data_IF_718873031316
#
_entry.id   IF_718873031316
#
_cell.length_a   1.000
_cell.length_b   1.000
_cell.length_c   1.000
_cell.angle_alpha   90.00
_cell.angle_beta   90.00
_cell.angle_gamma   90.00
#
_symmetry.space_group_name_H-M   'P 1'
#
loop_
_entity.id
_entity.type
_entity.pdbx_description
1 polymer ?
#
# COMPACT_ATOMS: atom_id res chain seq x y z
N UNK A 1 -54.40 38.02 2.25
CA UNK A 1 -52.60 38.41 2.25
C UNK A 1 -52.14 36.78 2.31
N UNK A 2 -51.29 36.61 0.81
CA UNK A 2 -50.49 35.28 0.82
C UNK A 2 -49.26 34.82 1.70
N UNK A 3 -49.99 33.77 2.51
CA UNK A 3 -49.32 32.67 3.07
C UNK A 3 -48.71 32.09 2.65
N UNK A 4 -46.93 32.44 2.08
CA UNK A 4 -45.95 32.08 2.31
C UNK A 4 -45.96 30.50 2.65
N UNK A 5 -46.28 29.65 1.45
CA UNK A 5 -45.70 28.21 1.26
C UNK A 5 -44.44 27.93 0.85
N UNK A 6 -43.40 28.56 1.27
CA UNK A 6 -42.41 28.06 0.75
C UNK A 6 -41.69 27.22 2.09
N UNK A 7 -41.44 25.97 1.70
CA UNK A 7 -40.84 25.29 2.43
C UNK A 7 -39.31 25.53 3.21
N UNK A 8 -38.77 25.64 4.21
CA UNK A 8 -38.00 26.53 5.17
C UNK A 8 -36.65 25.29 4.40
N UNK A 9 -35.68 26.04 4.59
CA UNK A 9 -33.87 25.17 3.59
C UNK A 9 -33.56 23.89 4.94
N UNK A 10 -34.36 23.63 5.44
CA UNK A 10 -34.09 22.72 6.91
C UNK A 10 -35.19 21.48 6.71
N UNK A 11 -36.28 21.79 5.96
CA UNK A 11 -36.79 20.86 6.29
C UNK A 11 -36.37 19.77 5.11
N UNK A 12 -35.69 18.65 5.75
CA UNK A 12 -35.94 17.23 5.52
C UNK A 12 -36.63 16.99 4.80
N UNK A 13 -36.96 16.82 3.75
CA UNK A 13 -38.17 16.44 3.14
C UNK A 13 -37.80 14.67 3.34
N UNK A 14 -39.28 14.23 4.38
CA UNK A 14 -39.70 13.27 4.81
C UNK A 14 -39.73 12.01 3.44
N UNK A 15 -39.20 11.75 2.34
CA UNK A 15 -39.48 11.09 1.57
C UNK A 15 -38.42 10.79 0.55
N UNK A 16 -36.93 11.31 1.07
CA UNK A 16 -35.57 11.00 0.80
C UNK A 16 -35.63 9.31 1.19
N UNK A 17 -35.50 8.98 0.04
CA UNK A 17 -34.75 6.87 0.09
C UNK A 17 -33.49 7.07 0.51
N UNK A 18 -33.32 6.40 1.67
CA UNK A 18 -31.55 6.28 1.85
C UNK A 18 -31.45 4.42 1.84
N UNK A 19 -30.43 3.82 1.25
CA UNK A 19 -29.83 2.65 1.30
C UNK A 19 -28.66 2.73 2.48
N UNK A 20 -29.13 1.65 3.09
CA UNK A 20 -27.69 1.02 4.23
C UNK A 20 -26.98 0.72 3.06
N UNK A 21 -25.40 1.33 3.35
CA UNK A 21 -24.05 0.55 2.54
C UNK A 21 -23.40 -0.61 3.72
N UNK A 22 -22.79 -1.51 3.26
CA UNK A 22 -22.21 -2.16 4.51
C UNK A 22 -20.71 -2.68 3.73
N UNK A 23 -19.56 -2.83 4.38
CA UNK A 23 -18.32 -3.28 3.66
C UNK A 23 -17.73 -3.69 5.15
N UNK A 24 -17.35 -4.74 4.06
CA UNK A 24 -16.74 -5.90 5.41
C UNK A 24 -17.37 -6.44 6.71
N UNK A 25 -18.65 -6.46 6.17
CA UNK A 25 -19.89 -6.98 7.42
C UNK A 25 -20.58 -5.38 8.54
N UNK A 26 -19.81 -4.17 8.17
CA UNK A 26 -19.78 -3.26 9.14
C UNK A 26 -20.31 -1.91 8.34
N UNK A 27 -21.26 -1.61 8.97
CA UNK A 27 -22.48 -0.63 8.12
C UNK A 27 -21.65 1.01 8.41
N UNK A 28 -21.28 1.42 7.20
CA UNK A 28 -20.40 2.28 6.51
C UNK A 28 -21.39 3.79 6.60
N UNK A 29 -22.37 3.54 6.00
CA UNK A 29 -23.44 4.79 6.33
C UNK A 29 -24.70 4.58 5.58
N UNK A 30 -25.52 5.20 5.05
CA UNK A 30 -26.79 5.98 4.36
C UNK A 30 -26.74 6.90 3.19
N UNK A 31 -26.63 6.12 2.02
CA UNK A 31 -26.15 6.95 1.06
C UNK A 31 -27.73 6.84 0.02
N UNK A 32 -28.06 8.10 -0.41
CA UNK A 32 -28.88 8.00 -1.74
C UNK A 32 -28.64 7.01 -2.86
N UNK A 33 -30.08 6.45 -3.47
CA UNK A 33 -29.84 5.09 -4.57
C UNK A 33 -28.70 5.16 -5.37
N UNK A 34 -28.89 6.48 -6.16
CA UNK A 34 -28.09 7.26 -7.00
C UNK A 34 -26.53 6.91 -6.84
N UNK A 35 -26.07 7.95 -5.67
CA UNK A 35 -24.60 7.72 -5.39
C UNK A 35 -24.17 6.00 -4.60
N UNK A 36 -25.25 4.80 -4.16
CA UNK A 36 -24.80 4.41 -3.31
C UNK A 36 -24.38 2.91 -4.82
N UNK A 37 -24.59 3.22 -5.68
CA UNK A 37 -24.18 1.97 -6.53
C UNK A 37 -22.46 1.77 -6.89
N UNK A 38 -22.28 3.18 -6.91
CA UNK A 38 -20.53 3.97 -7.25
C UNK A 38 -20.01 3.49 -6.04
N UNK A 39 -20.38 4.40 -4.68
CA UNK A 39 -19.76 4.17 -3.67
C UNK A 39 -19.52 2.18 -3.17
N UNK A 40 -20.91 1.34 -3.65
CA UNK A 40 -20.51 0.23 -3.37
C UNK A 40 -19.68 -0.57 -4.50
N UNK A 41 -19.60 0.21 -5.88
CA UNK A 41 -18.61 -0.50 -6.62
C UNK A 41 -16.93 -0.26 -6.05
N UNK A 42 -17.07 1.35 -5.32
CA UNK A 42 -15.53 1.82 -4.90
C UNK A 42 -14.88 0.49 -3.90
N UNK A 43 -15.86 0.78 -2.80
CA UNK A 43 -15.55 0.13 -1.54
C UNK A 43 -15.52 -1.77 -1.73
N UNK A 44 -15.77 -2.29 -2.95
CA UNK A 44 -15.78 -3.55 -3.59
C UNK A 44 -14.55 -3.71 -4.81
N UNK A 45 -13.77 -2.90 -5.28
CA UNK A 45 -13.09 -2.50 -5.96
C UNK A 45 -11.87 -3.41 -5.98
N UNK A 46 -11.16 -3.60 -4.53
CA UNK A 46 -10.21 -4.53 -4.53
C UNK A 46 -10.68 -6.06 -4.40
N UNK A 47 -11.55 -6.53 -4.33
CA UNK A 47 -12.19 -7.89 -3.93
C UNK A 47 -12.60 -7.98 -5.34
N UNK A 48 -13.23 -7.06 -6.28
CA UNK A 48 -13.22 -7.69 -7.53
C UNK A 48 -12.16 -7.72 -8.32
N UNK A 49 -11.18 -7.63 -8.45
CA UNK A 49 -9.54 -7.42 -8.75
C UNK A 49 -9.13 -8.55 -8.21
N UNK A 50 -9.38 -9.20 -6.96
CA UNK A 50 -8.72 -10.27 -6.33
C UNK A 50 -9.29 -11.32 -7.25
N UNK A 51 -10.78 -11.26 -7.37
CA UNK A 51 -11.38 -12.01 -8.07
C UNK A 51 -11.03 -12.38 -9.43
N UNK A 52 -10.72 -11.18 -10.18
CA UNK A 52 -10.42 -11.30 -11.57
C UNK A 52 -9.32 -11.70 -11.78
N UNK A 53 -8.22 -11.50 -10.98
CA UNK A 53 -6.81 -12.16 -11.04
C UNK A 53 -6.86 -13.71 -10.57
N UNK A 54 -7.64 -14.13 -9.64
CA UNK A 54 -7.67 -15.29 -9.42
C UNK A 54 -8.23 -16.30 -10.46
N UNK A 55 -9.32 -15.76 -11.26
CA UNK A 55 -9.91 -16.26 -12.88
C UNK A 55 -8.76 -16.62 -13.68
N UNK A 56 -8.07 -15.57 -13.73
CA UNK A 56 -7.11 -15.03 -15.40
C UNK A 56 -6.09 -15.52 -14.60
N UNK A 57 -5.64 -16.43 -13.86
CA UNK A 57 -4.53 -17.11 -12.82
C UNK A 57 -5.15 -18.36 -12.48
N UNK A 58 -6.30 -19.38 -12.41
CA UNK A 58 -7.18 -20.04 -12.77
C UNK A 58 -7.01 -20.59 -14.01
N UNK A 59 -7.72 -20.29 -15.22
CA UNK A 59 -7.54 -20.10 -16.80
C UNK A 59 -6.38 -20.34 -17.27
N UNK A 60 -5.29 -19.45 -17.01
CA UNK A 60 -3.60 -19.66 -17.56
C UNK A 60 -3.32 -21.25 -17.42
N UNK A 61 -3.57 -21.53 -15.34
CA UNK A 61 -2.87 -23.06 -14.92
C UNK A 61 -3.48 -23.86 -15.85
N UNK A 62 -4.96 -23.99 -15.42
CA UNK A 62 -5.97 -24.59 -16.52
C UNK A 62 -5.33 -25.24 -18.26
N UNK A 63 -4.91 -24.06 -18.60
CA UNK A 63 -4.19 -24.36 -20.10
C UNK A 63 -2.63 -25.12 -20.32
N UNK A 64 -2.11 -24.91 -18.87
CA UNK A 64 -0.96 -25.49 -18.82
C UNK A 64 -0.92 -27.26 -18.07
N UNK A 65 -1.97 -27.23 -17.40
CA UNK A 65 -2.47 -28.46 -17.24
C UNK A 65 -1.94 -28.29 -15.59
N UNK A 66 -1.96 -27.19 -15.32
CA UNK A 66 -1.29 -27.24 -13.58
C UNK A 66 -2.21 -27.59 -12.37
N UNK A 67 -1.71 -27.57 -11.53
CA UNK A 67 -2.77 -27.71 -10.37
C UNK A 67 -3.35 -26.37 -9.79
N UNK A 68 -4.64 -26.06 -10.39
CA UNK A 68 -5.23 -25.01 -9.80
C UNK A 68 -5.60 -24.49 -8.62
N UNK A 69 -5.61 -25.91 -7.34
CA UNK A 69 -5.47 -25.38 -5.56
C UNK A 69 -4.73 -24.34 -5.36
N UNK A 70 -3.79 -24.71 -5.80
CA UNK A 70 -2.66 -23.54 -5.69
C UNK A 70 -2.27 -21.94 -5.95
N UNK A 71 -3.30 -22.00 -6.75
CA UNK A 71 -4.07 -20.29 -7.27
C UNK A 71 -3.97 -19.08 -6.64
N UNK A 72 -4.83 -19.53 -5.40
CA UNK A 72 -4.76 -18.88 -4.01
C UNK A 72 -3.86 -18.84 -3.26
N UNK A 73 -3.06 -19.47 -2.73
CA UNK A 73 -1.87 -19.21 -1.97
C UNK A 73 -1.33 -18.93 -2.86
N UNK A 74 -0.04 -18.96 -3.93
CA UNK A 74 0.55 -18.43 -4.64
C UNK A 74 0.21 -17.15 -4.71
N UNK A 75 -1.72 -16.97 -5.13
CA UNK A 75 -1.99 -15.47 -4.97
C UNK A 75 -1.61 -14.33 -4.10
N UNK A 76 -1.90 -14.90 -3.02
CA UNK A 76 -1.88 -14.81 -1.67
C UNK A 76 -0.37 -14.45 -1.81
N UNK A 77 0.72 -14.65 -1.69
CA UNK A 77 1.80 -15.30 -1.83
C UNK A 77 2.67 -13.88 -2.51
N UNK A 78 2.62 -13.48 -3.26
CA UNK A 78 2.51 -12.43 -4.30
C UNK A 78 2.12 -11.44 -4.00
N UNK A 79 0.68 -11.22 -3.69
CA UNK A 79 0.04 -9.73 -2.82
C UNK A 79 1.28 -9.86 -1.81
N UNK A 80 1.33 -10.71 -0.73
CA UNK A 80 2.16 -10.23 0.78
C UNK A 80 4.17 -9.62 -0.40
N UNK A 81 4.15 -10.42 -0.96
CA UNK A 81 5.50 -9.92 -1.87
C UNK A 81 5.29 -8.68 -2.59
N UNK A 82 4.22 -8.30 -2.83
CA UNK A 82 3.89 -6.67 -3.80
C UNK A 82 4.04 -5.70 -2.57
N UNK A 83 3.29 -6.20 -1.12
CA UNK A 83 2.96 -5.37 -0.14
C UNK A 83 4.35 -4.93 0.03
N UNK A 84 4.50 -3.40 -0.14
CA UNK A 84 5.88 -2.83 0.61
C UNK A 84 6.42 -3.09 1.59
N UNK A 85 7.62 -3.46 2.07
CA UNK A 85 8.32 -4.16 3.21
C UNK A 85 8.10 -3.45 4.12
N UNK A 86 7.60 -3.41 5.48
CA UNK A 86 7.23 -2.13 6.50
C UNK A 86 9.05 -2.34 7.31
N UNK A 87 9.47 -3.67 7.48
CA UNK A 87 10.59 -3.68 8.37
C UNK A 87 12.19 -4.61 7.40
N UNK A 88 12.95 -4.42 7.75
CA UNK A 88 14.30 -5.23 6.96
C UNK A 88 14.98 -4.33 5.94
N UNK A 89 16.17 -4.91 5.89
CA UNK A 89 16.77 -4.42 4.62
C UNK A 89 15.76 -3.66 3.08
N UNK A 90 14.65 -4.64 3.11
CA UNK A 90 14.00 -4.91 1.83
C UNK A 90 13.54 -3.50 2.21
N UNK A 91 12.80 -2.56 3.64
CA UNK A 91 11.98 -1.48 3.44
C UNK A 91 13.20 -0.59 3.63
N UNK A 92 14.62 -0.96 3.76
CA UNK A 92 15.61 0.63 3.64
C UNK A 92 15.73 0.86 2.19
N UNK A 93 15.96 -0.56 1.08
CA UNK A 93 15.99 -0.43 -0.08
C UNK A 93 14.83 0.31 -0.58
N UNK A 94 13.84 0.48 -0.41
CA UNK A 94 11.94 0.84 -0.68
C UNK A 94 12.24 2.36 -0.41
N UNK A 95 12.90 2.69 0.99
CA UNK A 95 13.18 3.81 1.43
C UNK A 95 14.16 4.99 0.28
N UNK A 96 15.71 4.09 0.09
CA UNK A 96 16.22 4.50 -1.09
C UNK A 96 15.70 4.85 -2.15
N UNK A 97 15.32 4.02 -2.57
CA UNK A 97 14.43 4.16 -4.41
C UNK A 97 13.36 5.77 -4.39
N UNK A 98 12.45 5.41 -2.97
CA UNK A 98 12.05 6.45 -3.29
C UNK A 98 12.72 8.29 -2.72
N UNK A 99 13.52 7.59 -2.35
CA UNK A 99 14.79 9.11 -1.89
C UNK A 99 15.32 9.20 -3.28
N UNK A 100 15.36 8.25 -3.83
CA UNK A 100 16.34 8.46 -5.62
C UNK A 100 14.98 9.10 -6.34
N UNK A 101 13.70 8.85 -6.73
CA UNK A 101 12.57 9.60 -7.15
C UNK A 101 12.36 11.07 -6.83
N UNK A 102 12.18 11.29 -5.25
CA UNK A 102 12.29 12.80 -5.04
C UNK A 102 13.38 13.48 -5.05
N UNK A 103 14.83 12.92 -5.63
CA UNK A 103 15.90 13.77 -6.49
C UNK A 103 15.89 13.68 -7.23
N UNK A 104 15.08 12.95 -8.20
CA UNK A 104 15.00 12.96 -9.69
C UNK A 104 16.56 12.39 -10.38
N UNK A 105 16.98 11.40 -9.89
CA UNK A 105 18.01 10.60 -9.93
C UNK A 105 18.24 9.97 -11.21
N UNK A 106 19.02 9.48 -12.25
CA UNK A 106 18.76 8.16 -12.50
C UNK A 106 19.66 7.18 -11.62
N UNK A 107 19.62 5.80 -11.98
CA UNK A 107 20.33 4.99 -11.11
C UNK A 107 22.12 5.09 -10.71
N UNK A 108 22.51 4.96 -12.11
CA UNK A 108 24.01 5.58 -11.70
C UNK A 108 24.37 7.23 -10.89
N UNK A 109 23.17 8.01 -11.81
CA UNK A 109 23.60 9.53 -10.74
C UNK A 109 23.34 8.77 -9.10
N UNK A 110 21.95 8.14 -8.64
CA UNK A 110 21.87 7.75 -7.59
C UNK A 110 23.11 7.07 -7.08
N UNK A 111 23.83 6.26 -7.50
CA UNK A 111 24.87 5.25 -6.92
C UNK A 111 25.93 6.32 -6.87
N UNK A 112 26.19 7.30 -7.50
CA UNK A 112 27.51 8.42 -7.14
C UNK A 112 26.64 8.86 -6.18
N UNK A 113 25.96 9.41 -5.73
CA UNK A 113 25.23 10.48 -4.98
C UNK A 113 25.29 9.35 -3.69
N UNK A 114 25.15 8.32 -3.69
CA UNK A 114 25.70 7.25 -2.44
C UNK A 114 26.75 6.87 -2.21
N UNK A 115 27.53 7.24 -3.42
CA UNK A 115 29.17 7.08 -3.09
C UNK A 115 29.88 8.25 -2.21
N UNK A 116 28.90 9.43 -2.18
CA UNK A 116 29.58 10.71 -1.56
C UNK A 116 29.33 10.33 -0.14
N UNK A 117 28.83 9.80 0.38
CA UNK A 117 28.20 9.28 1.81
C UNK A 117 29.06 8.48 2.50
N UNK A 118 29.93 7.77 1.64
CA UNK A 118 30.41 6.74 2.03
C UNK A 118 29.55 5.04 1.91
N UNK A 119 28.46 5.26 1.14
CA UNK A 119 28.02 3.89 0.47
C UNK A 119 28.40 3.52 -0.67
N UNK A 120 28.97 2.65 -0.79
CA UNK A 120 29.54 1.98 -1.87
C UNK A 120 28.45 1.14 -3.02
N UNK A 121 28.78 1.41 -4.46
CA UNK A 121 27.78 0.84 -5.16
C UNK A 121 28.00 -0.63 -4.79
N UNK A 122 28.62 -1.50 -4.12
CA UNK A 122 28.39 -2.86 -4.00
C UNK A 122 27.74 -3.24 -2.61
N UNK A 123 28.08 -2.13 -1.69
CA UNK A 123 27.14 -1.87 -0.21
C UNK A 123 25.43 -1.38 -1.12
N UNK A 124 25.43 -0.91 -2.17
CA UNK A 124 23.87 -0.36 -1.91
C UNK A 124 23.18 -1.51 -2.92
N UNK A 125 23.80 -2.38 -4.00
CA UNK A 125 23.58 -3.46 -4.51
C UNK A 125 23.25 -4.58 -3.13
N UNK A 126 23.95 -4.67 -2.27
CA UNK A 126 23.64 -5.48 -1.23
C UNK A 126 22.04 -5.09 -0.48
N UNK A 127 21.92 -4.24 -0.21
CA UNK A 127 20.63 -3.43 0.54
C UNK A 127 19.56 -4.13 -0.76
N UNK A 128 19.86 -3.52 -1.84
CA UNK A 128 18.67 -3.72 -2.73
C UNK A 128 18.42 -5.15 -2.97
N UNK A 129 19.44 -6.24 -3.37
CA UNK A 129 19.22 -7.73 -2.63
C UNK A 129 18.36 -8.36 -1.44
N UNK A 130 18.51 -7.20 -0.68
CA UNK A 130 18.06 -7.52 0.68
C UNK A 130 18.88 -8.43 1.66
N UNK A 131 19.91 -8.04 1.53
CA UNK A 131 21.03 -8.62 2.08
C UNK A 131 21.22 -8.06 3.93
N UNK A 132 21.75 -8.40 4.83
CA UNK A 132 22.05 -7.81 5.88
C UNK A 132 23.30 -6.98 6.00
N UNK A 133 23.15 -6.01 6.60
CA UNK A 133 24.01 -4.80 6.17
C UNK A 133 25.00 -4.55 7.80
N UNK A 134 26.40 -3.85 8.04
CA UNK A 134 26.60 -3.68 8.85
C UNK A 134 26.36 -1.85 9.55
N UNK A 135 26.06 -2.25 10.95
CA UNK A 135 25.83 -0.75 11.89
C UNK A 135 26.21 0.53 11.49
N UNK A 136 27.20 0.30 10.84
CA UNK A 136 28.58 0.85 10.29
C UNK A 136 27.63 1.98 8.75
N UNK A 137 27.13 0.97 7.87
CA UNK A 137 26.20 2.22 7.73
C UNK A 137 25.17 2.67 7.95
N UNK A 138 24.78 2.30 8.99
CA UNK A 138 23.53 3.24 9.19
C UNK A 138 24.06 4.68 9.04
N UNK A 139 25.02 5.54 9.70
CA UNK A 139 24.94 6.73 9.32
C UNK A 139 25.76 7.52 8.30
N UNK A 140 25.47 6.63 6.92
CA UNK A 140 25.91 7.14 5.89
C UNK A 140 23.93 7.00 5.67
N UNK A 141 23.40 6.09 5.49
CA UNK A 141 22.10 5.51 5.34
C UNK A 141 21.11 6.75 5.86
N UNK A 142 21.62 7.43 7.50
CA UNK A 142 20.43 8.05 7.50
C UNK A 142 20.93 9.86 6.64
N UNK A 143 21.77 10.19 6.48
CA UNK A 143 22.00 10.93 5.65
C UNK A 143 21.65 11.18 4.46
N UNK A 144 21.91 9.84 3.43
CA UNK A 144 21.33 9.55 2.65
C UNK A 144 19.55 10.14 2.45
N UNK A 145 19.26 9.02 3.61
CA UNK A 145 17.15 9.00 3.76
C UNK A 145 17.21 11.09 4.48
N UNK A 146 18.07 11.32 4.77
CA UNK A 146 17.38 12.32 5.56
C UNK A 146 16.79 12.37 6.80
N UNK A 147 17.04 11.07 7.39
CA UNK A 147 16.04 10.42 8.92
C UNK A 147 17.05 10.13 9.53
N UNK A 148 16.48 10.11 11.21
CA UNK A 148 17.62 9.67 12.14
C UNK A 148 18.04 8.33 12.13
N UNK A 149 18.91 8.10 13.16
CA UNK A 149 19.89 7.05 13.13
C UNK A 149 18.54 5.63 13.51
N UNK A 150 18.13 6.34 15.03
CA UNK A 150 17.12 5.71 15.42
C UNK A 150 16.14 5.41 15.17
N UNK A 151 15.65 6.25 14.06
CA UNK A 151 14.28 5.79 13.06
C UNK A 151 14.83 4.67 11.95
N UNK A 152 15.95 5.01 11.84
CA UNK A 152 16.09 4.11 10.54
C UNK A 152 16.32 2.22 11.30
N UNK A 153 17.39 2.38 12.72
CA UNK A 153 17.27 1.42 13.47
C UNK A 153 16.03 0.57 13.24
N UNK A 154 14.58 1.75 13.54
CA UNK A 154 13.58 0.76 13.88
C UNK A 154 13.09 0.27 12.77
N UNK A 155 13.22 0.81 11.97
CA UNK A 155 12.75 0.54 10.15
C UNK A 155 14.00 -1.02 9.83
N UNK A 156 14.84 -1.16 10.23
CA UNK A 156 15.95 -2.12 9.99
C UNK A 156 15.39 -3.27 10.83
N UNK A 157 15.30 -3.21 12.44
CA UNK A 157 14.69 -4.09 12.84
C UNK A 157 13.96 -4.97 13.62
N UNK A 158 12.71 -3.61 12.91
CA UNK A 158 11.13 -3.70 13.35
C UNK A 158 11.02 -3.70 15.02
N UNK A 159 10.46 -2.99 14.94
CA UNK A 159 9.42 -2.82 16.41
C UNK A 159 7.91 -3.05 16.33
N UNK A 160 8.15 -4.30 16.69
CA UNK A 160 6.65 -4.68 16.88
C UNK A 160 6.51 -4.02 17.95
N UNK A 161 5.69 -3.02 17.73
CA UNK A 161 4.20 -2.40 18.95
C UNK A 161 3.53 -3.47 19.22
N UNK A 162 4.07 -4.64 19.86
CA UNK A 162 2.65 -5.30 20.15
C UNK A 162 1.22 -4.57 20.51
N UNK A 163 0.60 -4.95 19.35
CA UNK A 163 -0.75 -4.44 19.98
C UNK A 163 -1.18 -5.12 20.88
N UNK A 164 -1.19 -5.14 21.51
CA UNK A 164 -2.33 -5.79 23.03
C UNK A 164 -3.45 -5.49 23.05
N UNK A 165 -4.42 -5.32 21.79
CA UNK A 165 -5.77 -5.64 22.19
C UNK A 165 -6.13 -6.26 21.74
#
# INVERSE_FOLDING_TARGET
MSLRNEPLDWHFESNEHYIPIYHKGDLVGFFKPEYASEIIKFLNEEEILKKALKMACTDLIKKVGGDTRKVYYLMEKYVKNSERPKYGTRAIAVLLQDRQKELDLSNQEFAKFCDTFKLSPTELNNIYAGEAFDDSLLAPLSRILGMPKEQLLKVRDGSEEKSNT
#
